data_IF_319027414456
#
_entry.id   IF_319027414456
#
_cell.length_a   1.000
_cell.length_b   1.000
_cell.length_c   1.000
_cell.angle_alpha   90.00
_cell.angle_beta   90.00
_cell.angle_gamma   90.00
#
_symmetry.space_group_name_H-M   'P 1'
#
loop_
_entity.id
_entity.type
_entity.pdbx_description
1 polymer ?
#
# COMPACT_ATOMS: atom_id res chain seq x y z
N UNK A 1 -21.45 -11.06 8.66
CA UNK A 1 -21.36 -9.82 8.57
C UNK A 1 -20.05 -10.75 6.99
N UNK A 2 -20.72 -10.41 5.77
CA UNK A 2 -19.95 -10.45 4.89
C UNK A 2 -18.71 -10.10 5.32
N UNK A 3 -17.39 -11.17 5.07
CA UNK A 3 -16.36 -10.64 5.35
C UNK A 3 -15.36 -10.05 4.30
N UNK A 4 -14.57 -9.12 4.81
CA UNK A 4 -13.79 -8.37 3.30
C UNK A 4 -12.56 -9.40 3.19
N UNK A 5 -12.39 -9.31 1.96
CA UNK A 5 -11.46 -10.40 1.72
C UNK A 5 -9.85 -9.54 1.83
N UNK A 6 -8.97 -10.50 2.71
CA UNK A 6 -7.74 -9.68 2.96
C UNK A 6 -6.58 -10.72 2.06
N UNK A 7 -6.02 -9.89 1.42
CA UNK A 7 -4.88 -10.50 1.07
C UNK A 7 -3.19 -9.56 1.57
N UNK A 8 -2.25 -10.47 2.48
CA UNK A 8 -0.98 -10.02 2.80
C UNK A 8 0.19 -9.81 1.48
N UNK A 9 1.07 -8.94 2.13
CA UNK A 9 1.47 -8.73 1.09
C UNK A 9 3.26 -8.49 1.52
N UNK A 10 4.32 -9.01 1.35
CA UNK A 10 5.74 -8.46 2.09
C UNK A 10 6.17 -7.69 0.99
N UNK A 11 6.47 -6.37 1.01
CA UNK A 11 7.80 -5.41 0.02
C UNK A 11 9.19 -5.52 0.55
N UNK A 12 9.92 -6.34 -0.17
CA UNK A 12 11.07 -6.16 -0.06
C UNK A 12 11.93 -4.35 -0.23
N UNK A 13 12.41 -3.90 0.31
CA UNK A 13 13.14 -2.87 0.15
C UNK A 13 13.59 -2.62 -1.32
N UNK A 14 13.67 -1.59 -1.99
CA UNK A 14 13.97 -1.67 -3.10
C UNK A 14 13.26 -2.61 -4.10
N UNK A 15 12.18 -2.91 -3.81
CA UNK A 15 11.49 -3.57 -4.89
C UNK A 15 10.10 -3.27 -4.92
N UNK A 16 9.65 -2.33 -6.07
CA UNK A 16 8.82 -1.02 -5.94
C UNK A 16 7.56 -2.19 -6.06
N UNK A 17 6.55 -2.23 -6.19
CA UNK A 17 5.26 -2.77 -6.41
C UNK A 17 4.24 -1.80 -7.19
N UNK A 18 3.87 -2.43 -8.13
CA UNK A 18 2.31 -1.38 -8.60
C UNK A 18 1.05 -1.31 -8.11
N UNK A 19 0.36 -0.56 -7.71
CA UNK A 19 -0.72 -0.55 -7.18
C UNK A 19 -2.07 -0.44 -7.62
N UNK A 20 -3.24 -0.89 -7.74
CA UNK A 20 -4.13 -0.68 -8.45
C UNK A 20 -4.90 0.65 -7.94
N UNK A 21 -5.71 1.49 -8.55
CA UNK A 21 -6.01 2.40 -8.31
C UNK A 21 -7.75 2.40 -6.95
N UNK A 22 -7.76 3.16 -6.19
CA UNK A 22 -8.75 3.16 -5.91
C UNK A 22 -8.63 1.87 -4.65
N UNK A 23 -7.17 0.90 -4.75
CA UNK A 23 -7.23 -0.18 -3.81
C UNK A 23 -7.14 0.73 -2.39
N UNK A 24 -7.33 -0.09 -1.44
CA UNK A 24 -7.11 0.16 0.28
C UNK A 24 -6.31 -0.71 0.92
N UNK A 25 -5.28 -0.28 1.37
CA UNK A 25 -4.05 -0.97 2.22
C UNK A 25 -4.22 -0.29 3.44
N UNK A 26 -3.56 -1.67 4.41
CA UNK A 26 -3.42 -1.09 5.99
C UNK A 26 -2.08 -1.51 5.76
N UNK A 27 -0.67 -0.36 6.25
CA UNK A 27 0.38 -0.88 6.94
C UNK A 27 0.48 -1.56 7.97
N UNK A 28 0.86 -3.41 7.84
CA UNK A 28 0.97 -4.56 8.92
C UNK A 28 2.07 -4.24 10.05
N UNK A 29 3.58 -3.66 9.53
CA UNK A 29 4.44 -3.64 9.55
C UNK A 29 5.94 -2.62 8.67
N UNK A 30 6.77 -2.22 9.23
CA UNK A 30 7.57 -1.14 8.27
C UNK A 30 7.40 -0.01 8.41
N UNK A 31 7.33 0.60 7.30
CA UNK A 31 7.40 1.70 6.82
C UNK A 31 7.27 2.06 4.94
N UNK A 32 6.32 2.55 4.24
CA UNK A 32 6.01 2.33 3.09
C UNK A 32 5.85 3.68 2.53
N UNK A 33 6.56 4.01 0.88
CA UNK A 33 6.38 5.58 0.75
C UNK A 33 5.47 4.93 -0.35
N UNK A 34 4.43 5.69 -0.84
CA UNK A 34 3.87 5.50 -1.81
C UNK A 34 3.98 6.58 -2.56
N UNK A 35 4.42 6.78 -4.02
CA UNK A 35 4.51 7.53 -5.04
C UNK A 35 3.40 8.16 -5.72
N UNK A 36 2.62 8.93 -5.63
CA UNK A 36 1.42 9.33 -6.59
C UNK A 36 1.74 9.90 -7.59
N UNK A 37 0.68 9.89 -8.52
CA UNK A 37 0.88 10.60 -9.74
C UNK A 37 1.26 12.22 -9.66
N UNK A 38 2.00 12.49 -10.56
CA UNK A 38 2.16 13.97 -10.74
C UNK A 38 3.11 14.29 -9.89
N UNK A 39 3.90 13.93 -9.54
CA UNK A 39 5.41 13.73 -8.20
C UNK A 39 4.92 14.09 -6.91
N UNK A 40 3.53 14.00 -6.65
CA UNK A 40 3.32 13.67 -5.01
C UNK A 40 3.86 12.45 -4.29
N UNK A 41 3.80 12.35 -3.17
CA UNK A 41 4.28 11.18 -2.50
C UNK A 41 3.61 11.53 -0.89
N UNK A 42 3.44 10.07 -0.43
CA UNK A 42 3.21 9.99 1.11
C UNK A 42 3.92 8.89 1.34
N UNK A 43 4.47 8.54 3.13
CA UNK A 43 5.00 8.05 3.41
C UNK A 43 3.92 7.48 5.00
N UNK A 44 3.57 5.98 4.95
CA UNK A 44 2.82 5.26 5.91
C UNK A 44 3.67 4.82 6.42
N UNK A 45 3.20 4.56 7.62
CA UNK A 45 4.03 3.83 9.10
C UNK A 45 2.58 2.50 9.47
N UNK A 46 3.76 1.82 10.18
CA UNK A 46 2.41 0.63 11.07
C UNK A 46 1.37 1.34 11.70
N UNK A 47 0.11 0.77 11.04
CA UNK A 47 -1.38 1.14 11.63
C UNK A 47 -2.10 2.22 10.82
N UNK A 48 -1.32 2.50 9.52
CA UNK A 48 -2.02 3.88 8.65
C UNK A 48 -2.58 2.90 7.51
N UNK A 49 -4.06 3.14 7.43
CA UNK A 49 -5.01 2.57 6.77
C UNK A 49 -4.90 3.88 5.43
N UNK A 50 -4.87 3.27 3.95
CA UNK A 50 -4.89 4.38 2.88
C UNK A 50 -5.82 3.87 2.03
N UNK A 51 -6.31 4.87 1.73
CA UNK A 51 -7.03 4.28 0.12
C UNK A 51 -6.18 5.22 -1.26
N UNK A 52 -5.93 4.65 -2.11
CA UNK A 52 -4.98 5.11 -3.30
C UNK A 52 -6.22 5.95 -4.14
N UNK A 53 -6.11 6.89 -4.21
CA UNK A 53 -6.64 7.95 -5.33
C UNK A 53 -7.15 6.74 -6.68
N UNK A 54 -8.38 7.00 -7.01
CA UNK A 54 -8.36 6.78 -8.79
C UNK A 54 -7.77 7.62 -9.28
N UNK A 55 -7.32 6.75 -10.30
CA UNK A 55 -6.48 7.41 -11.59
C UNK A 55 -5.30 6.46 -12.58
N UNK A 56 -4.32 6.75 -12.53
CA UNK A 56 -3.07 6.15 -12.69
C UNK A 56 -3.00 4.97 -11.07
N UNK A 57 -2.08 4.09 -11.60
CA UNK A 57 -1.41 3.13 -10.55
C UNK A 57 -0.16 3.73 -9.99
N UNK A 58 -0.37 3.26 -8.50
CA UNK A 58 0.56 4.10 -7.53
C UNK A 58 1.81 3.39 -7.49
N UNK A 59 2.68 3.75 -7.28
CA UNK A 59 4.14 2.86 -7.05
C UNK A 59 4.20 2.75 -5.32
N UNK A 60 5.01 1.84 -4.96
CA UNK A 60 4.94 1.62 -3.44
C UNK A 60 6.03 1.56 -3.41
N UNK A 61 6.85 1.36 -2.54
CA UNK A 61 8.09 1.16 -2.17
C UNK A 61 8.32 0.97 -0.47
N UNK A 62 8.86 -0.39 -0.05
CA UNK A 62 9.45 -0.11 1.39
C UNK A 62 10.83 0.77 1.70
N UNK A 63 10.93 1.17 2.71
CA UNK A 63 11.75 2.25 2.90
C UNK A 63 12.85 2.11 3.61
N UNK A 64 12.91 1.08 4.31
CA UNK A 64 14.32 0.60 4.74
C UNK A 64 14.61 -0.97 5.29
N UNK A 65 13.27 -1.26 5.63
CA UNK A 65 13.21 -2.45 6.62
C UNK A 65 11.95 -3.08 5.42
N UNK A 66 12.14 -4.23 5.33
CA UNK A 66 10.71 -5.11 4.82
C UNK A 66 9.41 -4.27 5.41
N UNK A 67 8.63 -4.15 4.59
CA UNK A 67 7.08 -3.76 4.72
C UNK A 67 6.43 -4.70 4.75
N UNK A 68 5.13 -4.76 5.58
CA UNK A 68 3.89 -5.81 5.39
C UNK A 68 2.73 -5.20 5.37
N UNK A 69 2.03 -5.38 3.85
CA UNK A 69 0.70 -4.63 3.63
C UNK A 69 -0.32 -5.41 3.59
N UNK A 70 -1.56 -4.83 4.49
CA UNK A 70 -2.67 -5.64 3.99
C UNK A 70 -3.74 -5.23 2.61
N UNK A 71 -3.90 -5.66 1.84
CA UNK A 71 -4.98 -5.13 0.91
C UNK A 71 -6.06 -5.26 1.30
N UNK A 72 -7.37 -4.56 1.39
CA UNK A 72 -8.51 -4.90 1.75
C UNK A 72 -9.73 -4.68 0.36
N UNK A 73 -10.23 -5.99 0.20
CA UNK A 73 -11.30 -6.30 -1.05
C UNK A 73 -12.41 -6.04 -0.45
N UNK A 74 -13.28 -4.88 -1.29
CA UNK A 74 -14.92 -4.80 -1.18
C UNK A 74 -15.31 -5.71 -1.74
N UNK A 75 -15.66 -7.53 -0.76
CA UNK A 75 -16.72 -8.58 -1.66
C UNK A 75 -17.97 -7.72 -2.43
#
# INVERSE_FOLDING_TARGET
MPGVALHVQALAPRSPLQADPGATLLVLEGRLVVDLPQGDYRVLERGDLFRLPEGPPARLQALASQALVAWLEAG
#
